data_IF_513209520609
#
_entry.id   IF_513209520609
#
_cell.length_a   1.000
_cell.length_b   1.000
_cell.length_c   1.000
_cell.angle_alpha   90.00
_cell.angle_beta   90.00
_cell.angle_gamma   90.00
#
_symmetry.space_group_name_H-M   'P 1'
#
loop_
_entity.id
_entity.type
_entity.pdbx_description
1 polymer ?
#
# COMPACT_ATOMS: atom_id res chain seq x y z
N UNK A 1 -16.89 -12.46 7.80
CA UNK A 1 -16.23 -11.59 6.68
C UNK A 1 -15.34 -13.00 5.84
N UNK A 2 -16.20 -12.93 4.92
CA UNK A 2 -15.58 -14.58 3.90
C UNK A 2 -14.41 -14.58 3.55
N UNK A 3 -13.69 -13.25 3.01
CA UNK A 3 -12.77 -12.89 2.21
C UNK A 3 -11.26 -12.67 3.30
N UNK A 4 -11.47 -13.39 4.96
CA UNK A 4 -10.43 -13.17 5.65
C UNK A 4 -10.39 -15.45 5.91
N UNK A 5 -10.53 -15.90 4.70
CA UNK A 5 -10.54 -17.47 5.05
C UNK A 5 -10.34 -17.73 4.29
N UNK A 6 -10.67 -17.27 2.85
CA UNK A 6 -10.35 -18.03 1.16
C UNK A 6 -9.48 -16.63 0.76
N UNK A 7 -8.66 -17.67 -0.46
CA UNK A 7 -7.64 -16.86 -0.89
C UNK A 7 -8.38 -16.66 -2.10
N UNK A 8 -9.34 -16.95 -2.86
CA UNK A 8 -9.74 -17.29 -3.88
C UNK A 8 -10.80 -15.88 -3.63
N UNK A 9 -11.23 -15.59 -2.51
CA UNK A 9 -12.56 -14.69 -2.23
C UNK A 9 -11.34 -13.37 -1.99
N UNK A 10 -9.97 -13.74 -1.35
CA UNK A 10 -9.69 -12.46 -1.14
C UNK A 10 -8.46 -11.45 -2.78
N UNK A 11 -8.50 -12.22 -3.43
CA UNK A 11 -8.24 -12.38 -4.71
C UNK A 11 -9.21 -11.38 -5.56
N UNK A 12 -10.47 -11.86 -5.59
CA UNK A 12 -12.19 -11.14 -6.31
C UNK A 12 -11.78 -10.70 -5.55
N UNK A 13 -11.80 -10.17 -4.22
CA UNK A 13 -12.11 -8.89 -3.49
C UNK A 13 -11.39 -7.93 -3.80
N UNK A 14 -9.77 -8.05 -3.98
CA UNK A 14 -8.91 -6.98 -4.60
C UNK A 14 -9.15 -7.01 -6.14
N UNK A 15 -9.21 -7.68 -6.74
CA UNK A 15 -9.81 -7.15 -8.47
C UNK A 15 -11.05 -6.40 -8.51
N UNK A 16 -12.11 -6.09 -7.50
CA UNK A 16 -13.20 -5.55 -7.77
C UNK A 16 -12.32 -3.81 -7.08
N UNK A 17 -11.79 -4.02 -5.91
CA UNK A 17 -11.02 -2.67 -5.51
C UNK A 17 -10.40 -2.08 -6.32
N UNK A 18 -9.49 -3.01 -7.73
CA UNK A 18 -8.74 -2.04 -8.44
C UNK A 18 -9.89 -1.74 -9.58
N UNK A 19 -10.72 -2.39 -9.61
CA UNK A 19 -11.83 -1.93 -11.12
C UNK A 19 -12.71 -0.62 -10.77
N UNK A 20 -12.73 -0.54 -9.37
CA UNK A 20 -13.02 0.63 -8.50
C UNK A 20 -12.57 1.73 -8.98
N UNK A 21 -11.15 1.63 -8.42
CA UNK A 21 -10.14 2.49 -8.30
C UNK A 21 -10.30 3.34 -9.94
N UNK A 22 -9.94 2.57 -10.71
CA UNK A 22 -9.96 2.71 -12.54
C UNK A 22 -11.01 3.29 -12.86
N UNK A 23 -11.91 3.01 -12.19
CA UNK A 23 -13.43 4.03 -12.14
C UNK A 23 -13.08 5.25 -11.92
N UNK A 24 -12.77 5.30 -10.65
CA UNK A 24 -12.41 6.86 -9.70
C UNK A 24 -11.12 8.03 -11.00
N UNK A 25 -10.18 6.90 -10.84
CA UNK A 25 -9.36 7.21 -12.09
C UNK A 25 -9.90 8.40 -13.13
N UNK A 26 -10.99 7.62 -13.83
CA UNK A 26 -11.28 7.32 -15.10
C UNK A 26 -12.59 8.89 -14.84
N UNK A 27 -13.55 8.74 -14.09
CA UNK A 27 -14.59 9.71 -14.11
C UNK A 27 -14.15 10.71 -12.62
N UNK A 28 -13.03 10.90 -12.28
CA UNK A 28 -12.60 12.26 -11.11
C UNK A 28 -10.99 11.94 -11.55
N UNK A 29 -10.46 12.34 -12.91
CA UNK A 29 -9.40 12.89 -13.03
C UNK A 29 -8.63 13.78 -12.00
N UNK A 30 -7.52 13.25 -11.73
CA UNK A 30 -6.39 13.81 -10.40
C UNK A 30 -7.14 14.04 -9.18
N UNK A 31 -8.20 13.50 -8.82
CA UNK A 31 -9.11 13.53 -7.76
C UNK A 31 -8.36 12.20 -6.56
N UNK A 32 -7.67 11.42 -6.57
CA UNK A 32 -7.04 10.34 -6.12
C UNK A 32 -5.59 10.03 -6.48
N UNK A 33 -4.78 9.95 -5.16
CA UNK A 33 -3.91 10.10 -5.44
C UNK A 33 -3.56 8.73 -5.01
N UNK A 34 -2.26 7.88 -6.23
CA UNK A 34 -2.30 6.72 -5.75
C UNK A 34 -0.68 6.85 -4.56
N UNK A 35 -0.81 5.84 -3.37
CA UNK A 35 0.28 6.13 -2.89
C UNK A 35 0.65 4.76 -2.81
N UNK A 36 2.07 4.33 -3.00
CA UNK A 36 2.58 2.31 -2.65
C UNK A 36 3.54 3.02 -1.46
N UNK A 37 3.44 1.64 -0.91
CA UNK A 37 4.22 1.47 0.11
C UNK A 37 5.33 1.56 0.32
N UNK A 38 5.95 0.93 -0.44
CA UNK A 38 7.51 0.73 -0.93
C UNK A 38 8.16 2.04 -1.15
N UNK A 39 7.29 3.03 -1.92
CA UNK A 39 7.47 3.99 -2.71
C UNK A 39 7.87 5.30 -1.14
N UNK A 40 6.97 4.99 -0.35
CA UNK A 40 7.49 5.88 1.30
C UNK A 40 8.26 5.32 2.04
N UNK A 41 8.99 4.36 1.53
CA UNK A 41 9.51 3.46 2.34
C UNK A 41 11.21 4.00 1.76
N UNK A 42 10.80 3.61 0.94
CA UNK A 42 12.12 4.31 -0.38
C UNK A 42 12.73 5.40 -0.26
N UNK A 43 11.60 6.40 -0.25
CA UNK A 43 12.05 7.99 -0.03
C UNK A 43 10.75 8.58 0.77
N UNK A 44 10.76 9.02 2.00
CA UNK A 44 9.77 8.92 2.93
C UNK A 44 9.52 10.59 2.41
N UNK A 45 10.55 11.49 2.35
CA UNK A 45 10.69 13.04 2.07
C UNK A 45 10.21 13.18 0.60
N UNK A 46 10.31 12.54 -0.11
CA UNK A 46 9.53 13.09 -2.00
C UNK A 46 8.06 12.51 -1.80
N UNK A 47 7.96 11.37 -1.34
CA UNK A 47 6.47 11.03 -1.60
C UNK A 47 5.56 12.03 0.15
N UNK A 48 6.42 12.48 0.51
CA UNK A 48 5.30 13.42 1.93
C UNK A 48 5.02 14.77 0.97
N UNK A 49 6.20 15.12 0.28
CA UNK A 49 5.65 16.46 -0.44
C UNK A 49 5.02 16.03 -1.62
N UNK A 50 4.78 14.84 -2.56
CA UNK A 50 3.91 14.94 -3.41
C UNK A 50 2.55 14.88 -2.84
N UNK A 51 2.18 13.85 -1.56
CA UNK A 51 1.23 13.81 -0.59
C UNK A 51 0.57 15.13 -0.74
N UNK A 52 1.55 16.28 0.17
CA UNK A 52 1.10 17.42 0.71
C UNK A 52 1.20 18.46 -0.56
N UNK A 53 1.47 18.43 -1.45
CA UNK A 53 1.34 19.24 -3.12
C UNK A 53 -0.31 18.83 -3.19
N UNK A 54 -0.53 16.87 -3.61
CA UNK A 54 -1.80 17.13 -3.93
C UNK A 54 -2.61 17.09 -3.02
N UNK A 55 -2.79 17.80 -1.70
CA UNK A 55 -3.51 18.05 -0.87
C UNK A 55 -3.59 19.68 -0.95
N UNK A 56 -2.94 20.33 -1.33
CA UNK A 56 -2.70 21.95 -1.55
C UNK A 56 -1.90 22.22 0.20
N UNK A 57 -1.38 21.31 0.59
CA UNK A 57 -0.88 22.10 1.86
C UNK A 57 0.43 21.92 2.10
N UNK A 58 0.97 23.33 2.80
CA UNK A 58 2.27 23.68 2.58
C UNK A 58 3.22 22.63 3.34
N UNK A 59 4.99 22.14 3.37
CA UNK A 59 5.71 21.56 3.50
C UNK A 59 5.94 21.95 5.00
N UNK A 60 5.43 21.00 5.59
CA UNK A 60 5.84 20.33 7.39
C UNK A 60 6.80 19.43 7.47
N UNK A 61 7.69 19.56 8.68
CA UNK A 61 8.88 18.55 8.61
C UNK A 61 8.35 17.60 9.21
N UNK A 62 7.45 18.21 10.48
CA UNK A 62 6.76 17.06 11.32
C UNK A 62 6.58 15.86 10.42
N UNK A 63 6.33 16.02 9.60
CA UNK A 63 5.61 14.38 8.81
C UNK A 63 6.65 13.78 8.63
N UNK A 64 7.96 14.23 8.80
CA UNK A 64 9.19 13.26 8.47
C UNK A 64 9.66 12.76 9.70
N UNK A 65 8.92 13.18 10.93
CA UNK A 65 9.21 12.84 12.14
C UNK A 65 7.74 12.42 12.86
N UNK A 66 7.11 11.70 12.24
CA UNK A 66 5.64 11.33 12.38
C UNK A 66 5.78 10.36 13.70
N UNK A 67 6.95 9.86 14.35
CA UNK A 67 6.76 8.86 15.21
C UNK A 67 7.29 9.41 16.21
N UNK A 68 7.38 11.24 16.38
CA UNK A 68 7.52 11.66 17.54
C UNK A 68 6.18 12.00 18.27
N UNK A 69 5.52 11.83 17.41
CA UNK A 69 4.08 12.41 17.82
C UNK A 69 3.77 11.73 19.50
N UNK A 70 3.05 12.98 20.27
CA UNK A 70 2.29 12.33 21.83
C UNK A 70 0.79 12.24 21.37
N UNK A 71 0.41 12.24 20.38
CA UNK A 71 -0.98 11.80 19.94
C UNK A 71 -1.40 10.14 20.67
N UNK A 72 -2.65 10.25 21.15
CA UNK A 72 -2.76 8.67 21.54
C UNK A 72 -3.45 7.80 19.96
N UNK A 73 -2.33 6.47 19.56
CA UNK A 73 -2.69 5.88 18.51
C UNK A 73 -3.20 4.81 19.21
N UNK A 74 -4.49 4.29 18.51
CA UNK A 74 -5.67 3.31 18.69
C UNK A 74 -5.66 2.42 17.47
N UNK A 75 -5.04 1.85 16.81
CA UNK A 75 -4.60 1.04 16.06
C UNK A 75 -4.09 -0.18 16.58
N UNK A 76 -4.59 -1.13 15.75
CA UNK A 76 -3.52 -2.19 16.05
C UNK A 76 -2.35 -2.14 15.95
N UNK A 77 -1.75 -1.41 14.68
CA UNK A 77 -0.61 -1.22 14.36
C UNK A 77 0.40 0.10 15.40
N UNK A 78 -0.34 0.52 16.56
CA UNK A 78 0.16 1.56 17.62
C UNK A 78 1.80 1.45 17.93
N UNK A 79 2.38 0.31 17.83
CA UNK A 79 3.97 0.18 18.45
C UNK A 79 4.49 0.20 16.94
N UNK A 80 4.00 -0.07 16.08
CA UNK A 80 4.95 -0.18 14.75
C UNK A 80 4.71 1.62 13.92
N UNK A 81 3.77 2.53 14.46
CA UNK A 81 3.47 3.69 13.91
C UNK A 81 4.64 4.67 14.86
N UNK A 82 4.85 4.05 15.95
CA UNK A 82 5.47 4.85 17.16
C UNK A 82 7.37 4.48 16.76
N UNK A 83 7.29 3.86 15.39
CA UNK A 83 9.03 3.70 15.05
C UNK A 83 9.50 4.73 13.65
N UNK A 84 10.63 5.14 14.15
CA UNK A 84 10.47 5.46 12.24
C UNK A 84 10.59 4.75 10.91
N UNK A 85 10.48 4.99 9.62
CA UNK A 85 10.18 4.30 8.78
C UNK A 85 10.77 3.38 8.89
N UNK A 86 10.65 1.79 8.45
CA UNK A 86 11.94 0.68 8.19
C UNK A 86 11.20 -0.09 7.17
N UNK A 87 12.15 -1.13 6.54
CA UNK A 87 11.76 -1.73 5.44
C UNK A 87 11.99 -3.11 5.71
N UNK A 88 11.57 -3.36 7.02
CA UNK A 88 11.12 -4.90 7.53
C UNK A 88 10.02 -5.61 7.03
N UNK A 89 9.18 -4.80 6.22
CA UNK A 89 8.48 -5.28 5.78
C UNK A 89 7.88 -5.75 4.35
N UNK A 90 8.46 -5.09 3.64
CA UNK A 90 8.76 -4.87 1.73
C UNK A 90 9.38 -6.28 2.06
N UNK A 91 8.46 -6.98 1.16
CA UNK A 91 8.53 -8.00 0.76
C UNK A 91 8.73 -9.58 1.61
N UNK A 92 8.44 -9.13 2.90
CA UNK A 92 7.97 -9.86 3.89
C UNK A 92 6.66 -11.40 3.63
N UNK A 93 5.78 -11.00 2.92
CA UNK A 93 5.16 -12.16 1.96
C UNK A 93 6.26 -12.81 0.68
N UNK A 94 7.00 -13.37 0.94
CA UNK A 94 7.67 -13.88 -0.10
C UNK A 94 8.12 -15.30 1.21
N UNK A 95 7.90 -14.70 2.31
CA UNK A 95 8.49 -15.97 3.30
C UNK A 95 7.31 -16.79 3.21
N UNK A 96 5.90 -16.97 2.57
CA UNK A 96 4.59 -17.78 2.62
C UNK A 96 4.26 -17.66 1.11
N UNK A 97 5.25 -17.55 0.49
CA UNK A 97 4.74 -17.46 -0.94
C UNK A 97 4.62 -18.65 -1.42
N UNK A 98 4.65 -19.95 -1.19
CA UNK A 98 4.31 -21.25 -1.25
C UNK A 98 2.60 -21.35 -1.06
N UNK A 99 2.37 -21.14 -0.51
CA UNK A 99 1.49 -20.91 0.37
C UNK A 99 0.10 -19.97 -0.28
N UNK A 100 0.25 -19.28 -1.56
CA UNK A 100 0.02 -17.84 -2.05
C UNK A 100 -0.59 -18.46 -3.35
N UNK A 101 -0.40 -19.34 -3.95
CA UNK A 101 -0.74 -20.05 -5.58
C UNK A 101 -1.80 -19.34 -5.60
N UNK A 102 -3.07 -19.88 -5.42
CA UNK A 102 -4.16 -19.86 -5.39
C UNK A 102 -4.83 -17.82 -5.26
N UNK A 103 -3.64 -17.51 -4.83
CA UNK A 103 -4.31 -15.56 -4.80
C UNK A 103 -3.73 -15.11 -5.74
N UNK A 104 -2.06 -15.84 -6.09
CA UNK A 104 -1.56 -15.46 -7.64
C UNK A 104 -2.00 -15.42 -8.81
N UNK A 105 -2.80 -16.92 -9.22
CA UNK A 105 -3.45 -17.00 -10.00
C UNK A 105 -4.39 -15.97 -10.13
N UNK A 106 -5.66 -15.40 -8.94
CA UNK A 106 -6.39 -14.65 -9.49
C UNK A 106 -5.67 -13.36 -9.28
N UNK A 107 -5.00 -12.83 -8.82
CA UNK A 107 -4.14 -11.79 -9.00
C UNK A 107 -3.95 -11.28 -10.24
N UNK A 108 -3.59 -12.33 -11.36
CA UNK A 108 -2.63 -12.44 -12.15
C UNK A 108 -2.96 -10.93 -13.31
N UNK A 109 -4.53 -10.28 -13.29
CA UNK A 109 -4.52 -9.27 -13.78
C UNK A 109 -3.85 -8.33 -13.56
N UNK A 110 -3.41 -8.10 -12.06
CA UNK A 110 -2.95 -6.43 -11.46
C UNK A 110 -1.53 -6.92 -11.44
N UNK A 111 -0.79 -8.37 -11.52
CA UNK A 111 0.73 -8.31 -10.79
C UNK A 111 1.21 -8.37 -12.53
N UNK A 112 0.75 -8.06 -13.60
CA UNK A 112 0.77 -7.56 -14.52
C UNK A 112 1.12 -6.20 -14.91
N UNK A 113 0.44 -4.95 -14.12
CA UNK A 113 0.84 -3.80 -13.73
C UNK A 113 1.75 -3.72 -13.04
N UNK A 114 2.44 -4.57 -12.47
CA UNK A 114 3.59 -3.79 -11.65
C UNK A 114 5.17 -4.48 -12.09
N UNK A 115 5.42 -3.49 -11.60
CA UNK A 115 7.30 -3.66 -12.13
C UNK A 115 7.55 -5.16 -11.54
N UNK A 116 8.17 -5.74 -12.92
CA UNK A 116 9.19 -6.83 -12.68
C UNK A 116 9.39 -7.45 -11.25
N UNK A 117 10.25 -6.84 -10.93
CA UNK A 117 10.81 -7.12 -9.60
C UNK A 117 10.01 -7.11 -8.14
N UNK A 118 8.77 -6.88 -8.51
CA UNK A 118 7.33 -6.72 -7.35
C UNK A 118 6.75 -8.03 -7.75
N UNK A 119 7.23 -8.34 -8.62
CA UNK A 119 6.15 -10.05 -9.17
C UNK A 119 6.90 -10.85 -8.51
N UNK A 120 5.79 -12.28 -8.16
CA UNK A 120 5.91 -13.74 -7.90
C UNK A 120 7.14 -14.32 -8.78
N UNK A 121 7.69 -15.10 -8.63
CA UNK A 121 8.71 -15.73 -9.65
C UNK A 121 8.01 -16.61 -10.37
N UNK A 122 7.84 -16.97 -11.52
CA UNK A 122 7.56 -17.61 -12.14
C UNK A 122 7.39 -19.38 -11.83
#
# INVERSE_FOLDING_TARGET
QPFTYDMMELGEYYLQYSRLMDHWHKVLPDFVLGVRYEDIVANLEFEVRRILEFCGLPWEEGCLRFHETERAVKTASSQQVRQPIYSSSVNLWRNYEKHLNELIEVLQPELQKLPEEDRPPR
#
